data_IF_010005749715
#
_entry.id   IF_010005749715
#
_cell.length_a   1.000
_cell.length_b   1.000
_cell.length_c   1.000
_cell.angle_alpha   90.00
_cell.angle_beta   90.00
_cell.angle_gamma   90.00
#
_symmetry.space_group_name_H-M   'P 1'
#
loop_
_entity.id
_entity.type
_entity.pdbx_description
1 polymer ?
#
# COMPACT_ATOMS: atom_id res chain seq x y z
N UNK A 1 -1.95 15.30 -17.76
CA UNK A 1 -0.97 14.13 -16.90
C UNK A 1 0.43 14.02 -16.80
N UNK A 2 0.75 14.30 -18.37
CA UNK A 2 1.87 13.60 -18.84
C UNK A 2 3.70 14.01 -18.33
N UNK A 3 3.85 15.07 -17.31
CA UNK A 3 5.18 15.59 -16.83
C UNK A 3 5.22 14.88 -15.69
N UNK A 4 4.46 14.45 -14.57
CA UNK A 4 4.33 13.84 -13.29
C UNK A 4 5.38 12.56 -12.87
N UNK A 5 5.80 11.87 -14.25
CA UNK A 5 6.75 10.52 -14.00
C UNK A 5 8.00 11.35 -14.22
N UNK A 6 8.09 12.16 -15.25
CA UNK A 6 9.71 12.98 -15.30
C UNK A 6 10.34 13.85 -14.44
N UNK A 7 9.20 14.32 -13.62
CA UNK A 7 9.39 15.46 -12.47
C UNK A 7 10.29 14.76 -11.34
N UNK A 8 9.09 13.19 -11.03
CA UNK A 8 9.97 12.68 -10.18
C UNK A 8 10.89 11.47 -9.95
N UNK A 9 11.24 11.29 -11.37
CA UNK A 9 12.93 10.66 -11.68
C UNK A 9 13.89 11.67 -11.51
N UNK A 10 13.75 12.74 -11.31
CA UNK A 10 14.89 13.67 -11.60
C UNK A 10 14.69 14.21 -9.89
N UNK A 11 13.99 14.08 -8.99
CA UNK A 11 13.53 14.54 -7.79
C UNK A 11 14.99 13.46 -6.47
N UNK A 12 15.55 14.39 -6.12
CA UNK A 12 16.72 14.21 -5.40
C UNK A 12 15.98 13.94 -3.66
N UNK A 13 17.23 12.39 -3.60
CA UNK A 13 16.85 11.59 -2.61
C UNK A 13 15.56 10.37 -2.47
N UNK A 14 14.85 10.83 -3.79
CA UNK A 14 13.91 9.99 -3.93
C UNK A 14 14.25 8.72 -4.67
N UNK A 15 14.26 7.37 -4.18
CA UNK A 15 15.04 6.08 -4.19
C UNK A 15 13.90 5.56 -5.55
N UNK A 16 12.66 5.28 -4.92
CA UNK A 16 11.81 4.66 -5.48
C UNK A 16 10.57 5.48 -5.30
N UNK A 17 9.42 5.40 -6.51
CA UNK A 17 7.65 5.44 -5.98
C UNK A 17 6.90 5.20 -6.94
N UNK A 18 5.80 5.25 -6.39
CA UNK A 18 4.79 4.55 -7.44
C UNK A 18 3.30 5.50 -7.48
N UNK A 19 2.82 5.91 -8.42
CA UNK A 19 1.56 6.44 -8.72
C UNK A 19 0.52 5.25 -9.03
N UNK A 20 -0.14 5.28 -7.61
CA UNK A 20 -1.56 4.06 -7.68
C UNK A 20 -2.59 4.69 -7.92
N UNK A 21 -3.69 4.14 -8.55
CA UNK A 21 -4.99 4.06 -8.56
C UNK A 21 -5.22 3.89 -7.48
N UNK A 22 -6.79 3.86 -6.89
CA UNK A 22 -7.54 3.17 -6.11
C UNK A 22 -8.68 2.40 -6.40
N UNK A 23 -9.43 1.76 -5.61
CA UNK A 23 -10.66 0.78 -5.60
C UNK A 23 -11.96 1.28 -5.23
N UNK A 24 -12.84 1.59 -5.76
CA UNK A 24 -14.25 2.32 -5.01
C UNK A 24 -14.49 1.16 -3.67
N UNK A 25 -14.72 1.83 -2.82
CA UNK A 25 -15.22 1.40 -1.48
C UNK A 25 -14.33 -0.06 -0.73
N UNK A 26 -13.00 0.57 -1.46
CA UNK A 26 -11.75 -0.01 -0.46
C UNK A 26 -11.02 -1.11 -1.37
N UNK A 27 -11.72 -2.14 -1.84
CA UNK A 27 -11.15 -3.41 -2.75
C UNK A 27 -12.03 -3.66 -4.35
N UNK A 28 -12.89 -2.90 -4.44
CA UNK A 28 -13.48 -3.13 -5.55
C UNK A 28 -12.63 -3.27 -7.01
N UNK A 29 -13.26 -4.10 -7.88
CA UNK A 29 -12.34 -3.98 -9.25
C UNK A 29 -12.64 -2.48 -10.21
N UNK A 30 -13.94 -1.75 -10.11
CA UNK A 30 -14.13 -0.74 -10.25
C UNK A 30 -13.19 0.03 -9.33
N UNK A 31 -12.36 1.46 -10.65
CA UNK A 31 -11.21 2.46 -9.83
C UNK A 31 -12.22 3.34 -9.54
N UNK A 32 -11.83 3.62 -8.48
CA UNK A 32 -12.18 5.74 -7.90
C UNK A 32 -11.11 6.30 -8.42
N UNK A 33 -12.42 7.13 -9.39
CA UNK A 33 -11.33 8.45 -9.79
C UNK A 33 -10.89 9.45 -9.41
N UNK A 34 -11.49 9.55 -8.06
CA UNK A 34 -11.46 10.57 -6.78
C UNK A 34 -10.54 10.39 -6.17
N UNK A 35 -9.62 9.27 -6.07
CA UNK A 35 -8.40 9.54 -5.36
C UNK A 35 -7.80 8.39 -5.58
N UNK A 36 -6.58 8.81 -5.08
CA UNK A 36 -4.74 8.28 -5.82
C UNK A 36 -3.84 8.27 -4.54
N UNK A 37 -3.15 7.15 -4.72
CA UNK A 37 -2.30 7.03 -3.69
C UNK A 37 -0.29 7.24 -4.23
N UNK A 38 0.00 7.57 -3.98
CA UNK A 38 1.65 7.76 -4.34
C UNK A 38 2.44 7.13 -3.04
N UNK A 39 3.10 6.69 -3.14
CA UNK A 39 4.32 5.97 -2.55
C UNK A 39 5.25 5.95 -3.24
N UNK A 40 6.20 6.53 -1.68
CA UNK A 40 7.32 7.10 -2.02
C UNK A 40 8.79 6.55 -1.14
N UNK A 41 9.81 5.84 -1.45
CA UNK A 41 11.10 5.53 -0.80
C UNK A 41 12.07 6.98 -0.95
N UNK A 42 12.57 7.58 0.41
CA UNK A 42 13.22 8.38 0.58
C UNK A 42 14.52 8.37 0.98
N UNK A 43 15.92 8.88 0.55
CA UNK A 43 17.15 8.33 1.10
C UNK A 43 17.41 9.24 2.16
N UNK A 44 16.26 10.04 2.83
CA UNK A 44 16.33 10.59 4.10
C UNK A 44 14.90 11.47 4.60
N UNK A 45 14.61 11.63 5.64
CA UNK A 45 13.49 12.14 5.66
C UNK A 45 13.49 13.93 5.39
N UNK A 46 14.97 14.83 5.81
CA UNK A 46 14.59 16.02 5.06
C UNK A 46 14.49 16.00 3.31
N UNK A 47 14.72 14.84 2.46
CA UNK A 47 15.01 14.97 1.15
C UNK A 47 12.99 14.68 0.63
N UNK A 48 12.23 14.05 1.81
CA UNK A 48 10.87 13.71 2.12
C UNK A 48 10.02 15.44 2.33
N UNK A 49 10.53 16.01 3.67
CA UNK A 49 10.01 17.54 4.13
C UNK A 49 10.01 18.41 3.02
N UNK A 50 10.97 18.45 2.26
CA UNK A 50 11.50 19.28 1.03
C UNK A 50 10.75 19.00 0.06
N UNK A 51 10.49 17.91 -0.55
CA UNK A 51 9.51 17.58 -1.33
C UNK A 51 8.41 17.63 -0.74
N UNK A 52 7.36 17.53 -0.02
CA UNK A 52 6.47 17.86 0.74
C UNK A 52 6.13 19.19 0.47
N UNK A 53 7.05 19.85 0.93
CA UNK A 53 6.96 21.44 1.34
C UNK A 53 6.84 22.30 0.24
N UNK A 54 8.06 21.85 -1.24
CA UNK A 54 8.20 22.85 -1.89
C UNK A 54 8.43 22.36 -3.40
N UNK A 55 7.83 21.06 -3.96
CA UNK A 55 7.83 20.55 -5.00
C UNK A 55 6.67 20.93 -5.85
N UNK A 56 6.84 20.73 -7.31
CA UNK A 56 5.58 21.67 -7.99
C UNK A 56 5.21 20.34 -8.10
N UNK A 57 5.31 19.39 -8.43
CA UNK A 57 4.52 17.93 -8.35
C UNK A 57 3.37 17.89 -7.14
N UNK A 58 4.00 17.74 -5.43
CA UNK A 58 2.91 18.41 -4.49
C UNK A 58 2.08 19.52 -4.54
N UNK A 59 2.72 20.82 -4.90
CA UNK A 59 1.69 21.70 -5.09
C UNK A 59 0.60 21.84 -6.23
N UNK A 60 1.09 21.35 -7.75
CA UNK A 60 -0.49 20.97 -8.17
C UNK A 60 -2.00 19.65 -7.90
N UNK A 61 -1.07 18.70 -6.94
CA UNK A 61 -2.03 18.09 -6.01
C UNK A 61 -2.84 19.11 -5.06
N UNK A 62 -2.06 20.21 -4.42
CA UNK A 62 -2.57 21.01 -3.30
C UNK A 62 -4.00 21.85 -4.09
N UNK A 63 -3.46 22.43 -5.36
CA UNK A 63 -5.06 22.83 -5.87
C UNK A 63 -5.73 21.75 -6.13
N UNK A 64 -5.99 20.50 -6.57
CA UNK A 64 -6.69 19.58 -7.26
C UNK A 64 -7.12 19.50 -5.92
N UNK A 65 -6.76 18.63 -5.37
CA UNK A 65 -7.23 17.84 -3.86
C UNK A 65 -8.05 18.57 -3.12
N UNK A 66 -9.62 17.73 -2.64
CA UNK A 66 -9.80 18.49 -1.62
C UNK A 66 -9.12 17.75 -0.03
N UNK A 67 -8.33 17.09 -0.56
CA UNK A 67 -7.66 16.51 1.11
C UNK A 67 -6.26 15.80 0.30
N UNK A 68 -5.42 15.80 1.45
CA UNK A 68 -4.02 15.33 1.05
C UNK A 68 -3.72 14.44 2.72
N UNK A 69 -3.63 13.13 2.73
CA UNK A 69 -3.20 12.39 4.03
C UNK A 69 -1.85 11.94 3.42
N UNK A 70 -0.95 12.42 4.46
CA UNK A 70 0.23 11.55 4.37
C UNK A 70 0.68 10.57 5.50
N UNK A 71 1.48 9.86 5.18
CA UNK A 71 1.76 8.92 6.05
C UNK A 71 3.29 8.65 6.21
N UNK A 72 3.68 8.98 7.02
CA UNK A 72 5.47 8.75 7.46
C UNK A 72 5.58 7.36 7.96
N UNK A 73 6.02 6.38 7.50
CA UNK A 73 6.61 5.13 7.49
C UNK A 73 8.37 4.43 7.36
N UNK A 74 8.07 4.07 8.56
CA UNK A 74 9.56 3.54 8.87
C UNK A 74 9.62 2.33 7.99
N UNK A 75 10.09 1.47 7.21
CA UNK A 75 10.04 -0.17 7.35
C UNK A 75 11.13 -0.87 8.57
N UNK A 76 10.27 -1.50 9.01
CA UNK A 76 10.57 -2.61 10.21
C UNK A 76 10.92 -4.10 9.67
N UNK A 77 9.89 -4.39 8.38
CA UNK A 77 9.64 -5.56 8.04
C UNK A 77 9.75 -5.71 6.59
N UNK A 78 10.13 -6.58 5.79
CA UNK A 78 9.85 -6.45 4.29
C UNK A 78 10.25 -7.99 3.47
N UNK A 79 9.24 -8.17 2.41
CA UNK A 79 9.07 -9.51 2.31
C UNK A 79 8.45 -9.36 0.41
N UNK A 80 9.59 -10.25 -0.36
CA UNK A 80 9.35 -9.91 -1.60
C UNK A 80 10.12 -8.51 -2.14
N UNK A 81 9.52 -8.77 -3.49
CA UNK A 81 10.20 -7.59 -4.56
C UNK A 81 8.88 -6.81 -4.91
N UNK A 82 9.20 -5.33 -5.77
CA UNK A 82 7.98 -4.78 -6.40
C UNK A 82 9.21 -4.28 -7.70
N UNK A 83 8.16 -4.80 -8.64
CA UNK A 83 8.82 -5.40 -10.18
C UNK A 83 10.32 -5.48 -10.04
N UNK A 84 10.87 -6.88 -9.28
CA UNK A 84 11.53 -7.30 -9.43
C UNK A 84 13.23 -6.32 -8.57
N UNK A 85 13.10 -5.16 -7.56
CA UNK A 85 13.48 -4.43 -6.83
C UNK A 85 12.88 -4.73 -5.28
N UNK A 86 13.69 -4.42 -4.39
CA UNK A 86 13.88 -3.99 -3.24
C UNK A 86 14.24 -2.27 -3.06
N UNK A 87 12.64 -2.06 -2.64
CA UNK A 87 13.03 -0.30 -2.64
C UNK A 87 12.94 -0.43 -1.19
N UNK A 88 12.67 -1.43 -0.46
CA UNK A 88 12.47 -0.87 1.29
C UNK A 88 13.85 -1.62 1.51
N UNK A 89 14.23 -1.02 2.56
CA UNK A 89 15.47 -1.52 3.33
C UNK A 89 15.08 -1.79 5.16
N UNK A 90 14.83 -2.57 5.69
CA UNK A 90 14.55 -2.96 6.94
C UNK A 90 15.55 -2.41 8.06
N UNK A 91 14.65 -1.47 8.75
CA UNK A 91 15.35 -0.63 9.92
C UNK A 91 16.18 -1.64 10.86
N UNK A 92 16.92 -2.62 11.03
CA UNK A 92 16.65 -3.69 12.29
C UNK A 92 16.86 -2.88 13.46
N UNK A 93 17.66 -1.76 13.91
CA UNK A 93 17.47 -1.14 15.01
C UNK A 93 16.20 -0.64 15.62
N UNK A 94 14.93 -0.59 14.99
CA UNK A 94 13.77 -0.26 15.63
C UNK A 94 13.36 -0.91 16.10
N UNK A 95 12.59 -0.60 17.23
CA UNK A 95 12.19 -1.05 18.68
C UNK A 95 10.80 -0.98 17.97
N UNK A 96 9.94 -1.67 17.87
CA UNK A 96 8.49 -1.15 17.72
C UNK A 96 7.87 -1.41 19.19
N UNK A 97 6.95 -0.25 19.53
CA UNK A 97 6.16 0.16 21.06
C UNK A 97 5.09 -0.66 20.88
N UNK A 98 4.32 -1.15 22.26
CA UNK A 98 3.04 -1.48 21.94
C UNK A 98 1.58 -0.30 21.62
N UNK A 99 2.38 0.33 21.84
CA UNK A 99 1.55 1.91 21.04
C UNK A 99 1.76 1.88 19.89
N UNK A 100 2.77 1.86 19.04
CA UNK A 100 2.91 2.21 17.66
C UNK A 100 1.77 1.63 16.75
N UNK A 101 1.88 2.61 16.10
CA UNK A 101 0.93 2.39 14.45
C UNK A 101 1.45 1.51 14.05
N UNK A 102 0.80 0.41 13.38
CA UNK A 102 1.36 -0.10 12.24
C UNK A 102 0.94 -0.21 10.79
N UNK A 103 1.84 0.54 9.95
CA UNK A 103 1.50 0.80 8.61
C UNK A 103 1.81 -0.92 7.86
N UNK A 104 1.25 -1.72 7.21
CA UNK A 104 1.11 -3.00 6.05
C UNK A 104 0.84 -2.38 4.67
N UNK A 105 1.93 -3.12 3.81
CA UNK A 105 1.87 -3.02 2.36
C UNK A 105 1.60 -4.72 1.99
N UNK A 106 0.71 -4.89 1.37
CA UNK A 106 0.39 -6.34 0.72
C UNK A 106 0.11 -6.00 -0.29
N UNK A 107 1.10 -6.89 -1.04
CA UNK A 107 1.29 -6.77 -2.91
C UNK A 107 0.95 -8.04 -3.37
N UNK A 108 -0.18 -8.02 -4.49
CA UNK A 108 -0.34 -9.31 -5.18
C UNK A 108 -0.39 -9.00 -6.42
N UNK A 109 0.39 -10.24 -7.39
CA UNK A 109 0.59 -9.99 -8.59
C UNK A 109 0.16 -10.83 -9.76
N UNK A 110 -1.09 -10.64 -10.22
CA UNK A 110 -1.74 -11.78 -10.79
C UNK A 110 -1.56 -12.02 -11.90
N UNK A 111 -1.56 -13.13 -12.29
CA UNK A 111 -1.14 -14.02 -13.51
C UNK A 111 -2.52 -13.94 -14.55
N UNK A 112 -2.62 -12.94 -15.84
CA UNK A 112 -4.14 -13.06 -16.48
C UNK A 112 -5.23 -13.77 -16.39
N UNK A 113 -4.11 -15.09 -16.78
CA UNK A 113 -5.36 -16.46 -16.72
C UNK A 113 -6.08 -17.22 -15.06
N UNK A 114 -5.47 -16.30 -14.48
CA UNK A 114 -6.44 -16.18 -12.73
C UNK A 114 -6.92 -15.30 -12.47
N UNK A 115 -6.98 -14.30 -13.36
CA UNK A 115 -7.50 -13.07 -12.71
C UNK A 115 -9.12 -13.44 -12.28
N UNK A 116 -10.14 -14.27 -13.18
CA UNK A 116 -11.45 -14.53 -12.93
C UNK A 116 -11.15 -15.08 -11.42
N UNK A 117 -10.71 -16.29 -10.92
CA UNK A 117 -10.25 -16.72 -9.89
C UNK A 117 -10.13 -16.12 -8.64
N UNK A 118 -8.93 -14.96 -8.95
CA UNK A 118 -8.82 -14.10 -7.58
C UNK A 118 -9.40 -13.36 -7.37
N UNK A 119 -10.03 -12.90 -8.20
CA UNK A 119 -11.31 -12.07 -7.98
C UNK A 119 -12.23 -12.68 -7.35
N UNK A 120 -12.72 -13.67 -7.54
CA UNK A 120 -14.49 -14.33 -7.03
C UNK A 120 -13.64 -14.93 -5.36
N UNK A 121 -12.65 -14.57 -5.30
CA UNK A 121 -11.95 -14.76 -3.40
C UNK A 121 -11.78 -13.52 -2.85
N UNK A 122 -11.68 -12.05 -3.33
CA UNK A 122 -11.43 -10.96 -3.13
C UNK A 122 -12.08 -10.77 -1.41
N UNK A 123 -13.71 -10.87 -2.38
CA UNK A 123 -14.37 -10.49 -1.45
C UNK A 123 -14.73 -11.18 -0.13
N UNK A 124 -14.24 -12.44 -0.06
CA UNK A 124 -14.39 -13.03 1.05
C UNK A 124 -13.18 -13.00 2.16
N UNK A 125 -11.71 -12.53 1.68
CA UNK A 125 -11.05 -12.54 2.49
C UNK A 125 -11.08 -10.78 3.33
N UNK A 126 -11.60 -10.40 2.42
CA UNK A 126 -12.22 -8.76 3.29
C UNK A 126 -13.14 -8.82 4.67
N UNK A 127 -14.00 -9.27 4.16
CA UNK A 127 -15.30 -10.10 4.95
C UNK A 127 -15.19 -8.95 6.33
N UNK A 128 -14.56 -9.73 7.29
CA UNK A 128 -13.56 -9.36 8.60
C UNK A 128 -12.86 -8.16 8.97
N UNK A 129 -12.55 -7.78 8.16
CA UNK A 129 -11.31 -6.62 8.16
C UNK A 129 -11.96 -5.55 8.37
N UNK A 130 -13.26 -4.73 8.07
CA UNK A 130 -13.92 -3.74 8.12
C UNK A 130 -14.44 -3.46 9.81
N UNK A 131 -14.86 -4.67 10.47
CA UNK A 131 -15.47 -5.04 11.46
C UNK A 131 -14.02 -4.93 13.08
N UNK A 132 -12.92 -5.03 12.07
CA UNK A 132 -11.81 -5.11 13.60
C UNK A 132 -11.51 -4.43 13.70
N UNK A 133 -11.59 -4.22 15.77
CA UNK A 133 -11.71 -3.13 16.19
C UNK A 133 -10.09 -2.69 16.00
N UNK A 134 -8.78 -2.80 15.58
CA UNK A 134 -7.84 -2.73 15.76
C UNK A 134 -7.08 -2.26 14.08
N UNK A 135 -8.31 -2.31 13.01
CA UNK A 135 -8.20 -1.41 11.76
C UNK A 135 -8.37 0.07 11.99
N UNK A 136 -7.67 1.10 11.58
CA UNK A 136 -7.83 1.90 11.69
C UNK A 136 -8.15 3.19 10.12
N UNK A 137 -7.06 2.07 9.14
CA UNK A 137 -7.57 2.57 7.82
C UNK A 137 -7.03 1.10 6.87
N UNK A 138 -7.54 1.39 5.72
CA UNK A 138 -7.39 0.06 4.63
C UNK A 138 -8.11 0.93 3.50
N UNK A 139 -6.77 0.52 2.10
CA UNK A 139 -7.35 0.90 0.97
C UNK A 139 -6.79 -0.31 -0.36
N UNK A 140 -7.41 -0.32 -1.00
CA UNK A 140 -7.20 -1.01 -2.08
C UNK A 140 -6.08 -0.34 -3.03
N UNK A 141 -4.92 -0.42 -3.22
CA UNK A 141 -4.37 0.63 -4.44
C UNK A 141 -3.74 -0.53 -5.32
N UNK A 142 -3.43 0.30 -6.78
CA UNK A 142 -2.84 -0.91 -7.77
C UNK A 142 -2.22 0.22 -8.98
N UNK A 143 -0.96 -0.61 -9.23
CA UNK A 143 -0.57 0.34 -10.07
C UNK A 143 -0.98 -0.17 -11.95
N UNK A 144 -1.39 -1.73 -11.77
CA UNK A 144 -1.76 -2.10 -13.27
C UNK A 144 -3.06 -2.63 -13.14
N UNK A 145 -4.61 -2.03 -13.03
CA UNK A 145 -5.55 -1.92 -13.00
C UNK A 145 -5.79 -3.79 -12.97
N UNK A 146 -6.26 -4.38 -11.96
CA UNK A 146 -6.36 -5.94 -12.27
C UNK A 146 -5.16 -7.18 -12.08
N UNK A 147 -3.85 -6.44 -12.55
CA UNK A 147 -3.12 -7.83 -12.15
C UNK A 147 -2.25 -6.98 -11.30
N UNK A 148 -1.62 -5.71 -11.08
CA UNK A 148 -0.51 -5.18 -10.13
C UNK A 148 -1.54 -4.12 -8.85
N UNK A 149 -1.61 -5.27 -7.70
CA UNK A 149 -2.04 -5.05 -6.93
C UNK A 149 -1.96 -4.44 -5.31
N UNK A 150 -2.28 -3.76 -4.61
CA UNK A 150 -1.77 -3.56 -3.38
C UNK A 150 -2.53 -3.04 -2.43
N UNK A 151 -2.72 -3.69 -1.25
CA UNK A 151 -3.27 -3.44 0.28
C UNK A 151 -2.34 -2.37 1.29
N UNK A 152 -3.06 -0.94 1.17
CA UNK A 152 -2.01 -0.45 2.37
C UNK A 152 -3.14 -0.68 3.66
N UNK A 153 -2.59 -0.77 4.52
CA UNK A 153 -3.51 -1.07 5.92
C UNK A 153 -2.80 -0.52 7.10
N UNK A 154 -3.82 0.30 8.24
CA UNK A 154 -3.12 0.83 9.03
C UNK A 154 -3.62 0.43 10.18
N UNK A 155 -3.37 -0.16 11.15
CA UNK A 155 -3.37 -0.70 12.52
C UNK A 155 -2.71 -0.32 13.41
N UNK A 156 -3.82 -0.31 14.66
CA UNK A 156 -3.57 0.70 15.73
C UNK A 156 -2.32 0.12 17.00
N UNK A 157 -2.08 -1.28 16.40
CA UNK A 157 -0.65 -1.84 16.90
C UNK A 157 -0.34 -2.80 16.31
N UNK A 158 0.79 -3.33 16.74
CA UNK A 158 1.17 -4.76 15.96
C UNK A 158 0.63 -5.95 16.78
N UNK A 159 0.09 -5.89 17.95
CA UNK A 159 -0.94 -6.95 18.58
C UNK A 159 -2.45 -7.00 17.54
N UNK A 160 -2.74 -5.97 17.34
CA UNK A 160 -3.97 -6.14 15.95
C UNK A 160 -3.81 -6.76 15.31
N UNK A 161 -2.87 -6.48 14.40
CA UNK A 161 -2.50 -7.18 13.40
C UNK A 161 -2.45 -8.53 13.06
N UNK A 162 -1.05 -9.16 14.36
CA UNK A 162 -1.37 -10.12 14.65
C UNK A 162 -2.55 -11.14 14.53
N UNK A 163 -3.30 -10.70 15.44
CA UNK A 163 -4.16 -11.19 16.00
C UNK A 163 -5.44 -11.64 14.29
N UNK A 164 -5.34 -10.31 13.92
CA UNK A 164 -6.23 -10.25 12.39
C UNK A 164 -5.46 -11.89 11.18
N UNK A 165 -4.19 -11.48 11.53
CA UNK A 165 -3.50 -12.23 10.71
C UNK A 165 -3.76 -14.11 11.02
N UNK A 166 -3.46 -14.40 12.09
CA UNK A 166 -3.37 -15.66 12.70
C UNK A 166 -4.57 -15.89 13.09
N UNK A 167 -5.58 -15.53 13.81
CA UNK A 167 -7.23 -15.69 14.10
C UNK A 167 -8.28 -15.68 13.09
N UNK A 168 -8.43 -15.19 12.14
CA UNK A 168 -9.02 -15.09 10.95
C UNK A 168 -9.04 -16.08 10.15
N UNK A 169 -9.84 -17.09 10.02
CA UNK A 169 -9.91 -18.08 9.12
C UNK A 169 -10.32 -17.96 7.71
N UNK A 170 -10.78 -16.37 7.66
CA UNK A 170 -10.75 -16.54 6.22
C UNK A 170 -9.61 -16.00 5.05
N UNK A 171 -8.64 -14.68 6.45
CA UNK A 171 -7.19 -14.64 5.51
C UNK A 171 -6.25 -15.92 5.92
N UNK A 172 -6.31 -16.88 6.72
CA UNK A 172 -5.86 -18.07 6.77
C UNK A 172 -5.92 -18.96 5.03
N UNK A 173 -7.11 -19.02 4.95
CA UNK A 173 -7.76 -19.59 3.36
C UNK A 173 -7.19 -18.71 2.78
N UNK A 174 -7.27 -17.08 2.39
CA UNK A 174 -6.23 -16.73 1.30
C UNK A 174 -5.10 -16.80 0.99
N UNK A 175 -4.18 -16.81 2.27
CA UNK A 175 -2.89 -17.18 2.44
C UNK A 175 -2.97 -18.94 1.83
N UNK A 176 -3.00 -19.44 2.48
CA UNK A 176 -3.27 -20.93 2.09
C UNK A 176 -3.71 -21.07 0.10
N UNK A 177 -4.49 -20.60 -0.33
CA UNK A 177 -5.00 -20.06 -1.85
C UNK A 177 -3.68 -19.70 -2.24
N UNK A 178 -3.52 -18.68 -2.19
CA UNK A 178 -1.94 -17.80 -2.56
C UNK A 178 -1.20 -19.01 -2.76
N UNK A 179 -0.92 -19.24 -1.87
CA UNK A 179 -0.16 -20.42 -2.00
C UNK A 179 0.07 -21.73 -2.90
N UNK A 180 -1.14 -21.91 -2.86
CA UNK A 180 -1.85 -23.48 -3.33
C UNK A 180 -1.95 -23.04 -5.13
N UNK A 181 -1.99 -21.42 -5.85
CA UNK A 181 -2.47 -21.34 -6.83
C UNK A 181 -1.69 -20.36 -7.18
N UNK A 182 -0.05 -20.19 -6.62
CA UNK A 182 0.68 -19.39 -6.92
C UNK A 182 0.11 -17.99 -8.35
N UNK A 183 -0.62 -17.72 -7.76
CA UNK A 183 -1.42 -16.88 -8.50
C UNK A 183 -0.91 -15.06 -8.24
#
# INVERSE_FOLDING_TARGET
MGGGPRLLKSTKGLLFFKLLGTGKKGFSVLPDWSEYAFLAVWESEDDAGLFFKDSSFINEYKQRCAKIINYDLRCIKVNGTWDGKTPFAAMKHLTVSEHDQIGVITRASVKWHKLFRFWNYVPTSHRDLWDNPGLLFTKGIGDIPLLEMATFSLWKNQEAIMQFAYKNEHHKKAIALTKKYNW
#
